data_IF_472432123699
#
_entry.id   IF_472432123699
#
_cell.length_a   1.000
_cell.length_b   1.000
_cell.length_c   1.000
_cell.angle_alpha   90.00
_cell.angle_beta   90.00
_cell.angle_gamma   90.00
#
_symmetry.space_group_name_H-M   'P 1'
#
loop_
_entity.id
_entity.type
_entity.pdbx_description
1 polymer ?
#
# COMPACT_ATOMS: atom_id res chain seq x y z
N UNK A 1 7.38 -2.86 -13.53
CA UNK A 1 8.09 -4.30 -12.28
C UNK A 1 8.55 -3.68 -11.53
N UNK A 2 8.27 -3.77 -9.71
CA UNK A 2 8.61 -3.44 -8.99
C UNK A 2 10.05 -4.12 -8.72
N UNK A 3 11.20 -3.52 -8.30
CA UNK A 3 12.30 -4.04 -8.17
C UNK A 3 12.48 -5.37 -7.09
N UNK A 4 11.53 -5.21 -6.04
CA UNK A 4 11.46 -6.49 -4.88
C UNK A 4 10.85 -7.39 -5.89
N UNK A 5 9.89 -7.52 -6.43
CA UNK A 5 9.52 -8.98 -8.23
C UNK A 5 10.77 -9.32 -8.14
N UNK A 6 11.41 -8.37 -9.52
CA UNK A 6 12.32 -8.74 -10.01
C UNK A 6 13.51 -9.52 -8.86
N UNK A 7 13.75 -9.02 -7.86
CA UNK A 7 15.23 -9.42 -6.91
C UNK A 7 14.12 -11.20 -6.33
N UNK A 8 12.77 -11.05 -5.95
CA UNK A 8 12.39 -12.14 -5.55
C UNK A 8 12.02 -13.48 -6.86
N UNK A 9 12.13 -13.26 -8.03
CA UNK A 9 12.26 -13.69 -8.71
C UNK A 9 13.39 -14.65 -9.34
N UNK A 10 14.43 -13.36 -8.67
CA UNK A 10 15.84 -14.03 -9.30
C UNK A 10 16.41 -15.02 -7.92
N UNK A 11 15.95 -14.29 -6.91
CA UNK A 11 16.22 -15.51 -5.79
C UNK A 11 16.01 -17.22 -6.28
N UNK A 12 14.28 -16.78 -6.53
CA UNK A 12 13.12 -18.52 -6.97
C UNK A 12 14.45 -19.12 -7.69
N UNK A 13 14.68 -18.34 -8.79
CA UNK A 13 15.29 -18.87 -10.43
C UNK A 13 16.85 -19.46 -9.60
N UNK A 14 17.70 -18.52 -9.00
CA UNK A 14 18.83 -19.07 -8.55
C UNK A 14 18.56 -20.38 -7.36
N UNK A 15 17.72 -19.79 -6.61
CA UNK A 15 17.64 -21.52 -5.74
C UNK A 15 17.74 -22.78 -6.75
N UNK A 16 16.63 -22.42 -7.57
CA UNK A 16 16.48 -24.06 -8.74
C UNK A 16 17.57 -24.27 -9.28
N UNK A 17 18.56 -23.30 -10.14
CA UNK A 17 19.78 -23.16 -10.35
C UNK A 17 20.97 -23.91 -9.41
N UNK A 18 21.13 -23.29 -8.66
CA UNK A 18 21.91 -24.45 -7.35
C UNK A 18 21.70 -25.24 -6.54
N UNK A 19 19.88 -25.81 -6.36
CA UNK A 19 19.32 -27.14 -6.71
C UNK A 19 20.15 -28.20 -8.20
N UNK A 20 19.81 -27.70 -9.03
CA UNK A 20 20.08 -28.75 -10.26
C UNK A 20 21.72 -28.88 -10.07
N UNK A 21 22.45 -27.75 -9.20
CA UNK A 21 23.88 -28.43 -9.13
C UNK A 21 24.22 -29.77 -8.32
N UNK A 22 22.62 -30.28 -8.10
CA UNK A 22 23.20 -31.58 -6.83
C UNK A 22 22.41 -31.41 -5.44
N UNK A 23 22.04 -29.92 -5.36
CA UNK A 23 21.51 -30.08 -4.04
C UNK A 23 19.64 -30.78 -3.84
N UNK A 24 19.48 -31.13 -4.80
CA UNK A 24 18.47 -31.81 -4.65
C UNK A 24 18.07 -33.20 -4.39
N UNK A 25 19.57 -33.97 -4.42
CA UNK A 25 19.47 -34.92 -4.22
C UNK A 25 20.61 -34.80 -2.50
N UNK A 26 21.00 -34.03 -1.90
CA UNK A 26 21.68 -34.10 -1.40
C UNK A 26 21.22 -33.59 -0.06
N UNK A 27 20.27 -32.45 -0.08
CA UNK A 27 19.63 -31.93 0.82
C UNK A 27 17.75 -32.26 0.65
N UNK A 28 17.46 -32.89 1.78
CA UNK A 28 15.95 -34.04 1.36
C UNK A 28 14.51 -32.51 1.59
N UNK A 29 15.21 -31.61 2.39
CA UNK A 29 14.05 -30.25 2.44
C UNK A 29 14.31 -29.29 1.34
N UNK A 30 15.34 -29.39 0.33
CA UNK A 30 15.70 -28.14 -0.35
C UNK A 30 14.75 -27.91 -1.31
N UNK A 31 14.04 -29.03 -2.14
CA UNK A 31 13.33 -29.03 -3.01
C UNK A 31 12.07 -28.65 -2.43
N UNK A 32 11.44 -28.70 -1.50
CA UNK A 32 10.41 -28.60 -0.84
C UNK A 32 10.60 -26.76 -0.74
N UNK A 33 11.80 -26.66 -0.38
CA UNK A 33 11.49 -24.85 -0.41
C UNK A 33 11.34 -24.27 -1.46
N UNK A 34 11.85 -25.07 -2.24
CA UNK A 34 12.48 -24.28 -3.83
C UNK A 34 11.06 -24.17 -4.38
N UNK A 35 10.41 -25.12 -4.21
CA UNK A 35 8.82 -25.46 -4.52
C UNK A 35 8.05 -23.89 -3.89
N UNK A 36 7.89 -23.90 -2.27
CA UNK A 36 7.84 -22.70 -1.81
C UNK A 36 7.43 -21.69 -2.16
N UNK A 37 9.23 -21.29 -2.36
CA UNK A 37 9.35 -20.06 -3.07
C UNK A 37 8.91 -19.76 -4.22
N UNK A 38 8.92 -20.38 -5.52
CA UNK A 38 8.33 -20.40 -6.61
C UNK A 38 6.60 -20.71 -6.58
N UNK A 39 6.42 -21.07 -5.95
CA UNK A 39 4.62 -21.18 -5.43
C UNK A 39 4.31 -19.81 -5.18
N UNK A 40 5.16 -18.86 -4.26
CA UNK A 40 4.82 -17.54 -3.83
C UNK A 40 4.50 -16.50 -5.53
N UNK A 41 5.60 -16.74 -6.19
CA UNK A 41 5.89 -16.39 -7.47
C UNK A 41 4.34 -16.42 -8.28
N UNK A 42 4.19 -17.39 -8.53
CA UNK A 42 2.89 -18.07 -9.38
C UNK A 42 1.79 -17.82 -8.53
N UNK A 43 1.58 -17.65 -7.22
CA UNK A 43 0.32 -17.04 -6.81
C UNK A 43 0.56 -15.24 -6.79
N UNK A 44 1.53 -15.03 -6.71
CA UNK A 44 1.47 -13.14 -6.67
C UNK A 44 0.77 -13.04 -8.57
N UNK A 45 1.17 -14.26 -9.49
CA UNK A 45 0.99 -13.98 -10.83
C UNK A 45 -0.55 -13.99 -11.07
N UNK A 46 -1.04 -14.89 -10.20
CA UNK A 46 -2.85 -15.76 -10.32
C UNK A 46 -3.30 -14.55 -9.59
N UNK A 47 -3.00 -14.19 -8.79
CA UNK A 47 -3.61 -12.98 -7.86
C UNK A 47 -3.50 -11.47 -8.73
N UNK A 48 -2.49 -11.19 -9.38
CA UNK A 48 -2.77 -10.19 -10.44
C UNK A 48 -3.83 -10.49 -11.76
N UNK A 49 -3.84 -11.79 -12.21
CA UNK A 49 -4.62 -11.73 -12.97
C UNK A 49 -6.31 -11.63 -12.96
N UNK A 50 -5.92 -11.99 -11.48
CA UNK A 50 -7.36 -12.09 -10.99
C UNK A 50 -7.56 -11.10 -11.07
N UNK A 51 -6.88 -10.28 -10.18
CA UNK A 51 -7.20 -8.33 -9.88
C UNK A 51 -6.96 -7.89 -11.38
N UNK A 52 -7.07 -7.94 -12.36
CA UNK A 52 -6.87 -7.64 -13.66
C UNK A 52 -8.20 -7.70 -14.25
N UNK A 53 -8.68 -9.44 -14.06
CA UNK A 53 -10.25 -9.35 -14.83
C UNK A 53 -11.19 -8.68 -13.82
N UNK A 54 -11.34 -8.49 -12.28
CA UNK A 54 -11.70 -7.38 -11.29
C UNK A 54 -12.34 -6.24 -11.87
N UNK A 55 -10.99 -5.52 -12.23
CA UNK A 55 -10.95 -4.03 -12.59
C UNK A 55 -11.82 -3.73 -13.93
N UNK A 56 -11.72 -5.13 -15.18
CA UNK A 56 -11.83 -4.43 -16.47
C UNK A 56 -13.17 -5.43 -16.46
N UNK A 57 -14.40 -5.23 -15.11
CA UNK A 57 -15.46 -6.01 -15.42
C UNK A 57 -16.56 -5.34 -14.83
N UNK A 58 -17.20 -4.35 -15.29
CA UNK A 58 -18.45 -3.59 -14.36
C UNK A 58 -19.46 -3.99 -13.80
N UNK A 59 -19.42 -5.47 -14.50
CA UNK A 59 -20.43 -6.52 -13.51
C UNK A 59 -19.89 -7.41 -12.22
N UNK A 60 -18.69 -7.50 -12.16
CA UNK A 60 -18.16 -8.36 -11.37
C UNK A 60 -17.39 -7.86 -10.72
N UNK A 61 -17.86 -7.92 -8.85
CA UNK A 61 -17.12 -7.74 -7.83
C UNK A 61 -16.84 -8.96 -7.50
N UNK A 62 -15.24 -9.71 -6.98
CA UNK A 62 -14.86 -10.71 -6.29
C UNK A 62 -14.84 -10.76 -4.78
N UNK A 63 -15.54 -11.44 -4.34
CA UNK A 63 -15.17 -11.43 -2.68
C UNK A 63 -13.32 -11.64 -2.38
N UNK A 64 -13.47 -11.44 -1.20
CA UNK A 64 -12.08 -11.75 -0.74
C UNK A 64 -11.79 -13.18 -0.74
N UNK A 65 -12.99 -13.84 -0.14
CA UNK A 65 -13.04 -15.40 -0.20
C UNK A 65 -13.17 -16.31 -1.72
N UNK A 66 -13.47 -15.74 -2.69
CA UNK A 66 -13.95 -16.00 -3.70
C UNK A 66 -11.97 -16.11 -4.63
N UNK A 67 -11.47 -14.75 -4.40
CA UNK A 67 -10.46 -14.24 -4.55
C UNK A 67 -8.73 -15.05 -4.01
N UNK A 68 -8.99 -16.10 -3.00
CA UNK A 68 -8.72 -16.51 -1.69
C UNK A 68 -8.47 -17.91 -1.90
N UNK A 69 -9.45 -18.41 -2.50
CA UNK A 69 -9.85 -19.76 -3.33
C UNK A 69 -9.25 -20.20 -4.40
N UNK A 70 -9.80 -18.88 -5.34
CA UNK A 70 -9.29 -18.92 -6.50
C UNK A 70 -7.42 -19.24 -6.72
N UNK A 71 -6.51 -18.08 -5.29
CA UNK A 71 -5.27 -18.93 -5.79
C UNK A 71 -4.62 -19.87 -5.33
N UNK A 72 -5.51 -20.39 -4.34
CA UNK A 72 -5.05 -21.75 -3.94
C UNK A 72 -5.34 -22.94 -4.71
N UNK A 73 -6.42 -22.48 -5.54
CA UNK A 73 -6.64 -24.09 -6.76
C UNK A 73 -5.67 -23.54 -8.03
N UNK A 74 -5.28 -22.28 -8.44
CA UNK A 74 -4.46 -21.52 -9.50
C UNK A 74 -3.03 -22.50 -9.19
N UNK A 75 -2.59 -22.05 -8.10
CA UNK A 75 -1.07 -22.81 -7.56
C UNK A 75 -1.05 -23.82 -7.75
N UNK A 76 -2.03 -25.05 -7.28
CA UNK A 76 -2.29 -26.26 -7.13
C UNK A 76 -2.15 -26.35 -8.38
N UNK A 77 -3.00 -25.54 -9.44
CA UNK A 77 -3.26 -26.66 -10.50
C UNK A 77 -1.72 -25.93 -11.43
N UNK A 78 -1.09 -25.18 -11.10
CA UNK A 78 0.09 -24.77 -11.80
C UNK A 78 0.82 -26.26 -11.44
N UNK A 79 1.12 -26.22 -9.54
CA UNK A 79 2.17 -27.20 -9.46
C UNK A 79 1.67 -28.88 -10.29
N UNK A 80 0.49 -29.08 -9.93
CA UNK A 80 0.40 -30.34 -10.76
C UNK A 80 0.96 -30.65 -11.88
N UNK A 81 0.68 -29.02 -12.78
CA UNK A 81 1.17 -29.33 -14.05
C UNK A 81 3.17 -29.18 -14.28
N UNK A 82 3.26 -28.57 -13.09
CA UNK A 82 4.85 -29.12 -12.76
C UNK A 82 5.44 -30.13 -12.53
N UNK A 83 4.64 -30.84 -11.96
CA UNK A 83 4.86 -32.39 -11.46
C UNK A 83 5.15 -33.07 -12.68
N UNK A 84 3.98 -32.81 -13.87
CA UNK A 84 3.82 -33.48 -14.79
C UNK A 84 5.10 -33.12 -15.65
N UNK A 85 5.77 -32.47 -15.78
CA UNK A 85 7.12 -31.44 -16.74
C UNK A 85 7.78 -32.46 -16.07
N UNK A 86 8.32 -32.28 -14.82
CA UNK A 86 9.47 -33.13 -14.08
C UNK A 86 9.56 -34.65 -14.39
N UNK A 87 8.05 -35.50 -14.32
CA UNK A 87 7.66 -36.58 -14.33
C UNK A 87 8.47 -36.77 -15.77
N UNK A 88 7.90 -35.83 -16.94
CA UNK A 88 8.23 -36.34 -18.08
C UNK A 88 9.58 -36.27 -18.50
N UNK A 89 9.89 -35.08 -18.76
CA UNK A 89 11.98 -34.93 -18.25
C UNK A 89 13.05 -35.80 -17.69
N UNK A 90 12.17 -36.18 -16.88
CA UNK A 90 13.11 -37.65 -16.32
C UNK A 90 12.45 -38.92 -16.62
N UNK A 91 11.58 -39.05 -17.58
CA UNK A 91 11.06 -40.44 -18.33
C UNK A 91 11.93 -40.37 -19.52
N UNK A 92 12.17 -38.73 -20.33
CA UNK A 92 13.09 -38.98 -21.38
C UNK A 92 14.40 -38.60 -21.00
N UNK A 93 14.79 -38.34 -20.30
CA UNK A 93 16.74 -38.44 -19.76
C UNK A 93 16.39 -40.22 -20.07
N UNK A 94 15.71 -41.06 -19.29
CA UNK A 94 15.94 -42.45 -19.12
C UNK A 94 15.91 -43.02 -20.33
N UNK A 95 14.93 -42.66 -21.54
CA UNK A 95 15.22 -43.24 -22.73
C UNK A 95 16.24 -42.69 -23.58
N UNK A 96 16.92 -41.31 -23.28
CA UNK A 96 17.83 -40.89 -24.02
C UNK A 96 19.46 -40.96 -23.60
N UNK A 97 19.43 -41.69 -22.46
CA UNK A 97 20.45 -42.47 -21.64
C UNK A 97 21.21 -41.32 -20.82
N UNK A 98 20.50 -40.22 -20.76
CA UNK A 98 21.11 -38.66 -19.97
C UNK A 98 20.62 -39.16 -18.43
N UNK A 99 21.77 -38.22 -17.88
CA UNK A 99 21.44 -37.46 -15.89
C UNK A 99 19.73 -37.20 -15.89
N UNK A 100 19.34 -37.63 -15.13
CA UNK A 100 17.94 -36.59 -14.59
C UNK A 100 18.17 -35.18 -14.24
N UNK A 101 17.76 -33.90 -15.49
CA UNK A 101 18.29 -32.81 -14.54
C UNK A 101 17.07 -32.01 -13.56
N UNK A 102 15.48 -33.06 -13.73
CA UNK A 102 14.77 -32.86 -13.12
C UNK A 102 13.94 -33.70 -12.58
N UNK A 103 14.83 -34.41 -11.64
CA UNK A 103 14.26 -35.98 -11.22
C UNK A 103 13.70 -35.62 -10.03
N UNK A 104 11.85 -36.61 -10.46
CA UNK A 104 11.02 -36.84 -9.74
C UNK A 104 11.40 -37.91 -8.96
N UNK A 105 11.71 -37.78 -7.50
CA UNK A 105 12.13 -39.04 -6.71
C UNK A 105 11.16 -40.07 -6.16
N UNK A 106 10.10 -39.91 -6.57
CA UNK A 106 8.62 -40.55 -6.02
C UNK A 106 7.12 -39.69 -5.58
N UNK A 107 6.26 -40.59 -5.91
CA UNK A 107 4.74 -40.07 -5.10
C UNK A 107 4.76 -39.55 -3.67
N UNK A 108 6.03 -39.84 -3.03
CA UNK A 108 5.71 -39.14 -1.50
C UNK A 108 6.57 -37.89 -1.84
N UNK A 109 7.46 -37.39 -2.99
CA UNK A 109 7.94 -36.36 -3.06
C UNK A 109 7.12 -35.04 -3.80
N UNK A 110 6.43 -35.51 -4.54
CA UNK A 110 4.89 -34.78 -5.24
C UNK A 110 4.17 -34.59 -4.55
N UNK A 111 3.65 -35.25 -3.93
CA UNK A 111 2.79 -34.87 -2.85
C UNK A 111 3.67 -34.06 -1.64
N UNK A 112 4.26 -33.64 -1.11
CA UNK A 112 5.09 -32.67 0.08
C UNK A 112 5.44 -31.96 -0.74
N UNK A 113 5.83 -31.35 -2.33
CA UNK A 113 5.71 -30.25 -2.96
C UNK A 113 4.70 -29.95 -3.27
N UNK A 114 3.62 -30.25 -3.47
CA UNK A 114 1.95 -29.92 -3.60
C UNK A 114 1.89 -29.43 -2.04
N UNK A 115 2.60 -29.93 -1.21
CA UNK A 115 1.72 -29.11 -0.02
C UNK A 115 2.71 -27.84 0.15
N UNK A 116 3.75 -27.80 -0.19
CA UNK A 116 4.70 -26.71 -0.01
C UNK A 116 4.05 -25.88 -0.88
N UNK A 117 3.67 -26.21 -1.83
CA UNK A 117 2.79 -25.04 -2.90
C UNK A 117 2.37 -24.51 -2.09
N UNK A 118 1.06 -25.10 -1.66
CA UNK A 118 0.23 -24.78 -0.90
C UNK A 118 0.22 -23.73 0.01
N UNK A 119 1.43 -24.05 0.68
CA UNK A 119 2.29 -23.21 1.59
C UNK A 119 2.66 -21.66 1.44
N UNK A 120 3.30 -21.95 -0.08
CA UNK A 120 3.91 -20.60 -0.58
C UNK A 120 2.00 -19.93 -1.04
N UNK A 121 0.57 -20.59 -1.71
CA UNK A 121 0.25 -19.99 -1.68
C UNK A 121 -0.40 -19.18 -0.77
N UNK A 122 -0.88 -20.00 0.13
CA UNK A 122 -1.42 -19.18 1.56
C UNK A 122 -0.80 -18.35 2.27
N UNK A 123 0.90 -18.13 2.20
CA UNK A 123 1.52 -16.95 2.47
C UNK A 123 0.95 -16.25 1.61
N UNK A 124 0.91 -15.75 0.49
CA UNK A 124 0.34 -14.62 -0.56
C UNK A 124 -1.41 -14.47 -0.23
N UNK A 125 -2.03 -15.43 -0.16
CA UNK A 125 -3.31 -15.26 -0.34
C UNK A 125 -3.76 -14.50 1.04
N UNK A 126 -3.37 -15.33 1.97
CA UNK A 126 -3.67 -14.64 3.00
C UNK A 126 -2.93 -13.37 3.53
N UNK A 127 -1.84 -12.82 2.98
CA UNK A 127 -1.41 -11.23 3.50
C UNK A 127 -1.73 -10.04 2.14
N UNK A 128 -2.56 -11.02 1.27
CA UNK A 128 -3.71 -10.07 0.48
C UNK A 128 -4.88 -10.36 1.23
N UNK A 129 -6.01 -11.22 1.68
CA UNK A 129 -7.09 -10.90 2.56
C UNK A 129 -7.14 -10.18 3.38
N UNK A 130 -5.69 -10.11 4.31
CA UNK A 130 -5.44 -9.42 5.43
C UNK A 130 -5.42 -7.46 5.66
N UNK A 131 -5.30 -7.52 3.85
CA UNK A 131 -5.10 -5.77 3.54
C UNK A 131 -6.71 -5.51 2.77
N UNK A 132 -7.50 -5.43 3.52
CA UNK A 132 -8.82 -4.80 2.36
C UNK A 132 -8.40 -3.50 2.37
N UNK A 133 -7.75 -2.92 1.03
CA UNK A 133 -7.91 -1.81 0.60
C UNK A 133 -8.75 -0.84 0.43
N UNK A 134 -9.97 -1.40 0.68
CA UNK A 134 -11.54 -0.67 0.73
C UNK A 134 -11.64 0.49 1.66
N UNK A 135 -10.65 0.13 3.15
CA UNK A 135 -10.28 0.84 4.60
C UNK A 135 -9.01 2.33 4.36
N UNK A 136 -8.43 2.12 3.09
CA UNK A 136 -7.29 2.72 2.80
C UNK A 136 -7.97 3.61 1.97
N UNK A 137 -9.01 3.03 0.83
CA UNK A 137 -9.61 3.77 -0.30
C UNK A 137 -10.91 4.86 0.15
N UNK A 138 -11.58 4.27 1.39
CA UNK A 138 -12.50 4.95 1.85
C UNK A 138 -12.19 6.25 2.93
N UNK A 139 -10.93 5.51 3.74
CA UNK A 139 -9.94 6.88 4.18
C UNK A 139 -9.32 8.03 3.20
N UNK A 140 -8.91 7.75 1.89
CA UNK A 140 -8.38 8.48 0.95
C UNK A 140 -9.78 9.37 0.27
N UNK A 141 -10.12 8.72 -0.02
CA UNK A 141 -11.71 9.29 -0.29
C UNK A 141 -12.44 10.04 0.09
N UNK A 142 -12.10 9.86 2.04
CA UNK A 142 -12.63 10.46 2.89
C UNK A 142 -11.73 11.95 2.99
N UNK A 143 -10.46 12.14 2.42
CA UNK A 143 -9.11 12.59 2.97
C UNK A 143 -9.27 13.60 1.42
N UNK A 144 -9.64 13.08 0.47
CA UNK A 144 -9.84 14.03 -0.38
C UNK A 144 -11.81 14.69 -0.42
N UNK A 145 -12.29 14.33 -0.12
CA UNK A 145 -13.48 15.01 0.29
C UNK A 145 -13.69 15.70 2.00
N UNK A 146 -12.19 15.90 2.48
CA UNK A 146 -12.12 16.69 3.64
C UNK A 146 -12.29 17.89 3.48
N UNK A 147 -11.93 18.71 2.63
CA UNK A 147 -11.95 20.33 1.75
C UNK A 147 -13.21 20.52 1.61
N UNK A 148 -14.06 20.05 0.99
CA UNK A 148 -15.93 19.95 0.24
C UNK A 148 -16.92 19.73 2.16
N UNK A 149 -16.61 19.28 2.70
CA UNK A 149 -17.46 18.50 4.02
C UNK A 149 -16.65 19.96 4.87
N UNK A 150 -15.61 20.17 5.40
CA UNK A 150 -14.89 21.60 6.24
C UNK A 150 -15.72 22.63 5.74
N UNK A 151 -15.84 23.12 4.50
CA UNK A 151 -16.52 24.49 3.64
C UNK A 151 -18.25 23.76 3.80
N UNK A 152 -18.48 22.93 4.07
CA UNK A 152 -20.22 22.99 4.44
C UNK A 152 -20.72 23.20 6.20
N UNK A 153 -19.47 22.40 6.90
CA UNK A 153 -19.63 22.53 7.87
C UNK A 153 -19.56 24.19 8.65
N UNK A 154 -18.70 25.06 7.93
CA UNK A 154 -18.49 26.06 7.75
C UNK A 154 -19.59 27.21 7.62
N UNK A 155 -20.10 26.80 6.69
CA UNK A 155 -21.34 27.61 5.89
C UNK A 155 -22.32 27.37 6.73
N UNK A 156 -22.44 25.64 7.06
CA UNK A 156 -24.02 25.95 8.04
C UNK A 156 -23.50 26.29 9.49
N UNK A 157 -22.74 26.76 9.99
CA UNK A 157 -22.23 27.55 11.42
C UNK A 157 -22.77 28.57 11.01
N UNK A 158 -21.94 29.31 10.10
CA UNK A 158 -22.71 30.96 9.85
C UNK A 158 -24.08 31.16 9.58
N UNK A 159 -24.29 30.11 8.99
CA UNK A 159 -26.09 30.20 8.66
C UNK A 159 -26.82 30.13 10.04
N UNK A 160 -26.26 29.27 11.13
CA UNK A 160 -26.58 28.62 12.19
C UNK A 160 -26.44 30.62 13.23
N UNK A 161 -25.51 31.01 13.35
CA UNK A 161 -25.04 32.03 13.73
C UNK A 161 -25.71 33.29 13.52
N UNK A 162 -26.18 33.52 11.62
CA UNK A 162 -26.90 34.30 11.19
C UNK A 162 -28.37 34.15 11.30
N UNK A 163 -28.74 33.24 11.63
CA UNK A 163 -30.03 32.71 12.45
C UNK A 163 -30.34 32.92 13.73
N UNK A 164 -30.01 32.63 14.58
CA UNK A 164 -29.82 33.29 16.04
C UNK A 164 -29.18 34.47 16.27
N UNK A 165 -28.59 35.39 15.69
CA UNK A 165 -28.41 36.66 15.28
C UNK A 165 -29.20 37.83 15.18
N UNK A 166 -30.62 38.34 15.93
CA UNK A 166 -31.27 39.72 16.14
C UNK A 166 -30.73 40.49 17.13
N UNK A 167 -29.36 40.39 17.70
CA UNK A 167 -28.16 40.88 19.07
C UNK A 167 -27.53 40.67 18.40
N UNK A 168 -27.07 42.15 18.17
CA UNK A 168 -25.61 42.47 17.69
C UNK A 168 -24.92 42.49 19.08
N UNK A 169 -23.70 41.57 20.03
CA UNK A 169 -23.18 41.29 20.95
C UNK A 169 -21.81 41.11 20.39
N UNK A 170 -20.96 42.37 20.35
CA UNK A 170 -19.78 42.50 20.01
C UNK A 170 -18.75 41.38 20.56
N UNK A 171 -18.15 39.78 20.20
CA UNK A 171 -17.19 39.28 21.10
C UNK A 171 -15.81 39.62 20.54
N UNK A 172 -15.58 40.86 21.09
CA UNK A 172 -14.16 41.44 20.90
C UNK A 172 -13.98 42.18 22.05
N UNK A 173 -14.04 41.58 23.70
CA UNK A 173 -13.56 41.95 25.01
C UNK A 173 -12.91 41.61 25.27
N UNK A 174 -11.98 40.70 25.72
CA UNK A 174 -11.49 39.79 26.25
C UNK A 174 -10.00 39.24 25.50
N UNK A 175 -8.84 39.95 25.12
CA UNK A 175 -7.46 39.48 25.12
C UNK A 175 -7.29 40.75 26.21
N UNK A 176 -6.51 40.46 27.06
CA UNK A 176 -6.16 40.94 28.35
C UNK A 176 -4.84 41.70 27.57
N UNK A 177 -4.67 42.95 27.46
CA UNK A 177 -3.82 43.94 26.85
C UNK A 177 -3.02 44.20 28.17
N UNK A 178 -2.23 43.07 28.49
CA UNK A 178 -0.73 43.05 29.53
C UNK A 178 -0.14 44.19 29.25
N UNK A 179 -0.64 45.51 29.72
CA UNK A 179 0.19 46.41 30.34
C UNK A 179 1.53 46.33 31.08
N UNK A 180 2.73 45.90 30.43
CA UNK A 180 3.94 45.84 31.72
C UNK A 180 4.07 47.27 31.90
N UNK A 181 3.88 47.83 33.22
CA UNK A 181 4.09 49.17 33.43
C UNK A 181 5.81 49.31 33.73
N UNK A 182 6.61 50.04 32.69
CA UNK A 182 7.59 50.18 32.79
C UNK A 182 7.74 50.90 33.97
N UNK A 183 8.01 50.55 35.41
CA UNK A 183 8.72 51.42 36.88
C UNK A 183 9.56 52.83 36.35
N UNK A 184 9.11 53.78 36.71
CA UNK A 184 9.82 54.92 36.52
C UNK A 184 11.87 54.94 36.76
N UNK A 185 12.50 53.52 36.38
CA UNK A 185 13.52 53.71 36.58
C UNK A 185 14.26 52.95 35.49
N UNK A 186 13.20 53.04 34.09
CA UNK A 186 13.95 52.34 33.16
C UNK A 186 15.12 53.11 32.36
N UNK A 187 16.13 52.85 31.79
CA UNK A 187 16.93 53.53 30.94
C UNK A 187 16.78 53.98 29.66
N UNK A 188 16.16 54.45 29.12
CA UNK A 188 15.88 53.99 27.75
C UNK A 188 15.53 55.92 27.66
N UNK A 189 16.31 56.30 26.35
CA UNK A 189 16.23 57.99 25.52
C UNK A 189 15.25 58.42 25.01
N UNK A 190 15.16 59.90 25.19
CA UNK A 190 13.50 60.72 25.12
C UNK A 190 13.37 60.81 23.54
N UNK A 191 13.85 59.65 22.69
CA UNK A 191 13.64 60.13 21.25
C UNK A 191 12.32 59.05 20.51
N UNK A 192 11.41 58.63 21.23
CA UNK A 192 10.17 57.56 21.17
C UNK A 192 9.21 58.14 21.78
N UNK A 193 9.09 60.25 21.67
CA UNK A 193 7.40 60.31 21.60
C UNK A 193 6.92 60.39 20.53
N UNK A 194 5.54 59.87 19.97
CA UNK A 194 4.63 59.92 19.91
C UNK A 194 4.22 61.16 18.92
N UNK A 195 5.38 61.39 18.39
CA UNK A 195 4.48 62.77 17.11
C UNK A 195 5.56 62.71 15.90
N UNK A 196 5.62 62.44 14.63
CA UNK A 196 5.93 62.59 13.90
C UNK A 196 5.56 60.99 12.50
N UNK A 197 4.14 61.23 12.31
CA UNK A 197 3.76 60.62 10.80
C UNK A 197 4.33 61.47 9.63
N UNK A 198 5.22 60.86 9.01
CA UNK A 198 4.83 61.42 7.29
C UNK A 198 4.36 60.19 6.79
N UNK A 199 3.95 60.49 5.60
CA UNK A 199 2.79 59.64 4.51
C UNK A 199 3.79 59.52 3.21
N UNK A 200 4.29 58.59 2.87
CA UNK A 200 4.04 57.82 1.71
C UNK A 200 4.91 56.48 1.47
N UNK A 201 3.92 55.93 0.41
CA UNK A 201 4.13 55.17 -0.77
C UNK A 201 5.06 53.83 -0.18
N UNK A 202 4.17 52.51 -0.73
CA UNK A 202 4.83 51.77 -1.37
C UNK A 202 5.62 50.45 -1.36
N UNK A 203 5.75 49.25 -1.25
CA UNK A 203 5.96 47.82 -2.25
C UNK A 203 7.07 47.23 -1.12
N UNK A 204 6.13 46.11 -0.64
CA UNK A 204 6.57 44.99 -0.87
C UNK A 204 5.32 44.11 -0.29
N UNK A 205 4.74 43.43 -1.31
CA UNK A 205 3.97 42.68 -1.63
C UNK A 205 4.19 41.19 -1.33
N UNK A 206 3.85 40.69 0.14
CA UNK A 206 4.33 38.97 0.01
C UNK A 206 2.90 38.54 0.76
N UNK A 207 1.97 38.18 -0.31
CA UNK A 207 0.74 37.47 -0.02
C UNK A 207 0.78 36.22 0.45
N UNK A 208 0.87 36.24 1.77
CA UNK A 208 0.14 34.75 2.10
C UNK A 208 -1.07 35.02 1.77
N UNK A 209 -1.70 34.08 0.65
CA UNK A 209 -2.57 33.76 0.09
C UNK A 209 -3.06 32.48 0.95
N UNK A 210 -4.06 33.56 1.61
CA UNK A 210 -5.62 32.67 2.73
C UNK A 210 -5.74 32.10 1.42
N UNK A 211 -5.61 31.17 1.01
CA UNK A 211 -6.57 30.46 -0.21
C UNK A 211 -7.93 30.29 0.04
N UNK A 212 -9.02 30.83 -0.22
CA UNK A 212 -10.36 30.86 0.46
C UNK A 212 -10.70 29.73 -0.66
N UNK A 213 -10.65 28.52 -0.23
CA UNK A 213 -10.42 27.22 -1.01
C UNK A 213 -11.86 26.91 -0.53
N UNK A 214 -13.32 27.51 -0.78
CA UNK A 214 -14.43 27.49 -0.25
C UNK A 214 -15.36 28.25 -1.21
N UNK A 215 -14.94 28.41 -2.70
CA UNK A 215 -15.69 28.92 -3.32
C UNK A 215 -15.48 28.52 -4.83
N UNK A 216 -17.18 28.27 -5.32
CA UNK A 216 -17.54 27.05 -6.28
C UNK A 216 -17.07 27.58 -7.62
#
# INVERSE_FOLDING_TARGET
MDTSYVLWISIAVFVHAVGSLGFYESIPWYDSVAHALSATIVAGTGYAAVKAIDRNSEQTNLPAELQFAFILVFVMAFGVFWEIIEFTLGLASQLLGGEAVLAQYGLDDTVTDLLFNQLGAIIVAGWDAARPQEAADTATEAMDDWPSRRCSEMQSDQARYSRDDDRNEPLLSEKDVTGVDPGADAPLPDDLTRDDRPEEHDEYDEGFEYVDDCSI
#
